data_IF_567733391786
#
_entry.id   IF_567733391786
#
_cell.length_a   1.000
_cell.length_b   1.000
_cell.length_c   1.000
_cell.angle_alpha   90.00
_cell.angle_beta   90.00
_cell.angle_gamma   90.00
#
_symmetry.space_group_name_H-M   'P 1'
#
loop_
_entity.id
_entity.type
_entity.pdbx_description
1 polymer ?
#
# COMPACT_ATOMS: atom_id res chain seq x y z
N UNK A 1 61.17 -24.69 7.97
CA UNK A 1 60.78 -26.23 7.39
C UNK A 1 60.61 -25.98 6.46
N UNK A 2 61.50 -26.67 5.16
CA UNK A 2 60.72 -27.20 3.40
C UNK A 2 60.47 -25.98 2.66
N UNK A 3 61.50 -25.83 1.92
CA UNK A 3 62.41 -26.44 0.71
C UNK A 3 61.36 -26.52 -0.19
N UNK A 4 61.98 -26.25 -1.74
CA UNK A 4 61.92 -26.48 -3.11
C UNK A 4 60.57 -26.65 -3.49
N UNK A 5 60.51 -26.56 -5.18
CA UNK A 5 61.35 -26.29 -5.89
C UNK A 5 60.45 -26.53 -7.64
N UNK A 6 60.71 -25.90 -8.80
CA UNK A 6 60.25 -26.08 -9.77
C UNK A 6 59.20 -27.14 -10.43
N UNK A 7 58.81 -27.36 -11.84
CA UNK A 7 58.86 -28.31 -12.52
C UNK A 7 57.94 -27.09 -13.80
N UNK A 8 59.09 -27.29 -14.93
CA UNK A 8 58.78 -26.49 -16.53
C UNK A 8 58.38 -27.74 -17.23
N UNK A 9 57.39 -27.76 -17.77
CA UNK A 9 57.51 -28.42 -19.19
C UNK A 9 56.82 -28.00 -20.67
N UNK A 10 57.37 -28.16 -21.74
CA UNK A 10 57.28 -27.57 -22.91
C UNK A 10 56.11 -28.34 -23.80
N UNK A 11 55.31 -27.54 -24.49
CA UNK A 11 55.18 -27.91 -26.37
C UNK A 11 54.47 -29.02 -26.35
N UNK A 12 53.55 -28.58 -27.46
CA UNK A 12 52.61 -29.54 -28.20
C UNK A 12 51.56 -28.85 -29.10
N UNK A 13 52.23 -27.79 -30.27
CA UNK A 13 51.38 -27.61 -31.83
C UNK A 13 50.57 -29.47 -32.46
N UNK A 14 49.47 -29.12 -32.38
CA UNK A 14 48.76 -30.10 -33.45
C UNK A 14 47.83 -29.10 -34.24
N UNK A 15 47.56 -29.34 -35.18
CA UNK A 15 46.69 -28.31 -36.81
C UNK A 15 45.19 -29.15 -36.42
N UNK A 16 44.30 -28.59 -36.73
CA UNK A 16 43.30 -29.02 -37.28
C UNK A 16 42.47 -27.70 -38.01
N UNK A 17 42.82 -27.70 -39.40
CA UNK A 17 41.49 -26.72 -39.97
C UNK A 17 40.37 -27.43 -40.36
N UNK A 18 39.18 -27.19 -40.22
CA UNK A 18 37.95 -27.37 -40.71
C UNK A 18 36.77 -26.19 -40.69
N UNK A 19 36.21 -26.22 -42.03
CA UNK A 19 35.80 -24.81 -42.62
C UNK A 19 33.92 -25.40 -42.22
N UNK A 20 33.63 -24.61 -41.35
CA UNK A 20 32.19 -24.62 -41.24
C UNK A 20 30.82 -23.49 -40.57
N UNK A 21 30.44 -23.30 -42.41
CA UNK A 21 29.58 -22.96 -42.93
C UNK A 21 28.45 -21.98 -41.99
N UNK A 22 28.41 -20.48 -42.29
CA UNK A 22 26.81 -20.14 -42.56
C UNK A 22 26.02 -20.26 -40.87
N UNK A 23 26.36 -18.68 -40.66
CA UNK A 23 25.70 -17.51 -40.03
C UNK A 23 24.04 -17.45 -40.08
N UNK A 24 23.15 -18.06 -40.06
CA UNK A 24 22.19 -17.87 -40.18
C UNK A 24 21.29 -17.22 -39.13
N UNK A 25 21.20 -16.10 -39.39
CA UNK A 25 20.60 -14.55 -38.37
C UNK A 25 19.39 -15.01 -37.54
N UNK A 26 19.29 -15.48 -36.39
CA UNK A 26 18.48 -15.64 -35.88
C UNK A 26 17.35 -14.21 -35.43
N UNK A 27 16.17 -14.65 -35.41
CA UNK A 27 15.18 -13.51 -35.34
C UNK A 27 15.47 -12.84 -33.73
N UNK A 28 15.95 -12.01 -33.36
CA UNK A 28 15.91 -11.36 -32.37
C UNK A 28 15.01 -10.83 -31.90
N UNK A 29 13.85 -11.59 -30.74
CA UNK A 29 12.98 -10.91 -29.82
C UNK A 29 12.82 -9.93 -29.48
N UNK A 30 12.77 -9.20 -29.79
CA UNK A 30 12.56 -7.63 -28.87
C UNK A 30 11.66 -8.12 -28.23
N UNK A 31 11.82 -8.50 -26.86
CA UNK A 31 10.72 -8.33 -25.64
C UNK A 31 10.80 -6.98 -25.19
N UNK A 32 9.98 -6.26 -26.37
CA UNK A 32 9.81 -4.67 -25.46
C UNK A 32 9.25 -5.40 -24.49
N UNK A 33 9.48 -4.85 -23.09
CA UNK A 33 8.75 -4.73 -21.87
C UNK A 33 7.92 -2.93 -22.18
N UNK A 34 6.79 -3.24 -22.51
CA UNK A 34 5.99 -2.08 -22.52
C UNK A 34 5.44 -1.58 -21.27
N UNK A 35 6.32 -0.48 -21.28
CA UNK A 35 6.16 -0.30 -19.41
C UNK A 35 4.30 -0.09 -19.52
N UNK A 36 3.87 -1.08 -18.41
CA UNK A 36 2.22 -0.84 -18.04
C UNK A 36 2.31 0.81 -17.26
N UNK A 37 1.71 1.80 -18.41
CA UNK A 37 1.19 3.06 -17.91
C UNK A 37 0.44 2.87 -16.99
N UNK A 38 0.15 2.86 -15.48
CA UNK A 38 0.10 2.81 -14.21
C UNK A 38 -1.56 3.90 -14.60
N UNK A 39 -2.41 3.38 -15.01
CA UNK A 39 -3.76 4.33 -14.74
C UNK A 39 -3.36 5.36 -14.37
N UNK A 40 -3.94 6.84 -14.06
CA UNK A 40 -3.91 7.33 -13.00
C UNK A 40 -4.97 7.15 -12.11
N UNK A 41 -4.64 7.14 -11.05
CA UNK A 41 -5.40 6.74 -9.66
C UNK A 41 -6.74 7.98 -9.94
N UNK A 42 -8.42 7.40 -9.74
CA UNK A 42 -9.12 8.41 -10.08
C UNK A 42 -9.13 9.38 -9.06
N UNK A 43 -9.18 10.38 -9.42
CA UNK A 43 -8.75 11.52 -7.92
C UNK A 43 -10.74 11.58 -6.93
N UNK A 44 -10.54 11.34 -5.97
CA UNK A 44 -11.64 11.58 -4.92
C UNK A 44 -12.90 12.75 -5.45
N UNK A 45 -14.01 12.38 -5.45
CA UNK A 45 -15.02 13.07 -5.96
C UNK A 45 -15.63 13.57 -4.52
N UNK A 46 -15.42 13.31 -3.41
CA UNK A 46 -15.63 13.86 -2.50
C UNK A 46 -15.52 12.71 -0.86
N UNK A 47 -15.60 13.11 -0.07
CA UNK A 47 -15.41 12.40 1.28
C UNK A 47 -17.37 12.37 1.83
N UNK A 48 -17.12 11.39 2.81
CA UNK A 48 -18.45 10.79 4.14
C UNK A 48 -17.38 11.18 5.39
N UNK A 49 -17.33 12.37 6.04
CA UNK A 49 -17.00 11.60 7.50
C UNK A 49 -18.09 11.05 8.46
N UNK A 50 -17.39 10.06 9.51
CA UNK A 50 -18.44 9.25 9.96
C UNK A 50 -17.94 9.60 11.59
N UNK A 51 -18.68 9.05 12.62
CA UNK A 51 -18.48 9.73 13.63
C UNK A 51 -17.11 9.59 14.55
N UNK A 52 -16.51 10.66 14.85
CA UNK A 52 -15.08 10.35 15.22
C UNK A 52 -14.93 9.38 16.85
N UNK A 53 -14.23 9.03 17.02
CA UNK A 53 -14.12 7.98 18.48
C UNK A 53 -12.31 8.26 19.19
N UNK A 54 -12.59 8.66 20.62
CA UNK A 54 -11.55 8.54 21.39
C UNK A 54 -10.89 7.46 21.51
N UNK A 55 -9.67 7.31 21.56
CA UNK A 55 -8.77 5.91 22.00
C UNK A 55 -8.00 5.88 22.87
N UNK A 56 -7.95 5.65 23.85
CA UNK A 56 -6.73 5.85 25.10
C UNK A 56 -5.20 5.73 24.44
N UNK A 57 -4.22 5.95 25.49
CA UNK A 57 -2.88 6.13 24.68
C UNK A 57 -2.53 4.26 26.19
N UNK A 58 -2.52 3.38 26.24
CA UNK A 58 -2.63 2.25 27.06
C UNK A 58 -2.04 0.89 26.62
N UNK A 59 -0.88 1.35 25.30
CA UNK A 59 -0.51 0.83 24.92
C UNK A 59 -1.52 -0.91 24.21
N UNK A 60 -3.04 -0.64 24.62
CA UNK A 60 -3.66 -1.81 23.98
C UNK A 60 -4.20 -1.78 22.59
N UNK A 61 -4.91 -2.81 22.00
CA UNK A 61 -5.37 -2.83 20.76
C UNK A 61 -7.20 -2.23 20.92
N UNK A 62 -7.42 -1.21 20.29
CA UNK A 62 -8.93 -0.81 20.37
C UNK A 62 -9.58 -0.97 19.01
N UNK A 63 -10.34 -2.04 19.13
CA UNK A 63 -11.05 -2.12 17.57
C UNK A 63 -12.34 -1.44 17.60
N UNK A 64 -12.22 -0.59 16.45
CA UNK A 64 -13.83 -0.28 16.46
C UNK A 64 -14.40 -0.48 14.46
N UNK A 65 -15.21 -0.61 13.95
CA UNK A 65 -15.75 -0.68 12.39
C UNK A 65 -16.65 0.39 11.84
N UNK A 66 -15.65 0.96 10.79
CA UNK A 66 -16.01 1.66 9.91
C UNK A 66 -17.24 1.17 9.06
N UNK A 67 -18.11 1.61 9.27
CA UNK A 67 -19.64 1.58 9.06
C UNK A 67 -19.99 2.43 8.20
N UNK A 68 -20.87 1.92 6.26
CA UNK A 68 -21.05 3.12 5.83
C UNK A 68 -22.37 2.59 4.89
N UNK A 69 -23.29 3.20 4.98
CA UNK A 69 -24.25 2.76 3.93
C UNK A 69 -24.39 3.98 2.56
N UNK A 70 -24.51 3.05 1.74
CA UNK A 70 -24.38 4.33 0.04
C UNK A 70 -25.85 4.38 0.05
N UNK A 71 -25.75 5.67 0.02
CA UNK A 71 -27.05 6.61 0.17
C UNK A 71 -27.46 7.19 -0.91
N UNK A 72 -25.89 7.59 -1.85
CA UNK A 72 -25.86 8.28 -3.07
C UNK A 72 -25.91 7.51 -4.66
N UNK A 73 -25.06 8.32 -5.26
CA UNK A 73 -25.14 7.85 -6.67
C UNK A 73 -23.65 7.25 -6.91
N UNK A 74 -22.17 7.81 -5.93
CA UNK A 74 -21.38 7.33 -6.15
C UNK A 74 -21.34 5.71 -6.12
N UNK A 75 -20.25 5.02 -6.93
CA UNK A 75 -20.57 3.38 -6.91
C UNK A 75 -19.32 2.73 -6.56
N UNK A 76 -18.05 3.45 -6.38
CA UNK A 76 -17.01 3.21 -6.06
C UNK A 76 -16.68 4.34 -4.70
N UNK A 77 -15.94 3.45 -3.63
CA UNK A 77 -15.74 3.75 -2.15
C UNK A 77 -14.33 3.34 -1.40
N UNK A 78 -13.83 3.97 -0.88
CA UNK A 78 -12.61 3.49 0.09
C UNK A 78 -12.89 4.13 1.37
N UNK A 79 -12.70 3.05 2.33
CA UNK A 79 -12.35 3.65 3.86
C UNK A 79 -11.19 4.47 3.71
N UNK A 80 -11.10 5.62 4.42
CA UNK A 80 -9.98 6.33 5.10
C UNK A 80 -10.29 6.48 6.42
N UNK A 81 -9.01 6.48 7.37
CA UNK A 81 -8.93 6.96 8.69
C UNK A 81 -7.43 7.62 9.02
N UNK A 82 -7.89 8.77 9.79
CA UNK A 82 -7.52 9.63 10.41
C UNK A 82 -7.30 9.67 11.66
N UNK A 83 -6.51 9.49 11.93
CA UNK A 83 -5.73 10.08 13.71
C UNK A 83 -4.96 11.15 13.73
N UNK A 84 -5.93 11.73 14.66
CA UNK A 84 -5.73 13.34 15.10
C UNK A 84 -4.82 12.98 16.52
N UNK A 85 -3.85 13.86 16.65
CA UNK A 85 -2.49 13.98 17.82
C UNK A 85 -3.22 14.70 18.96
N UNK A 86 -3.76 14.12 19.93
CA UNK A 86 -3.86 15.29 21.29
C UNK A 86 -4.46 16.06 21.06
N UNK A 87 -5.21 16.83 21.70
CA UNK A 87 -5.43 18.35 22.11
C UNK A 87 -4.70 19.00 22.43
N UNK A 88 -4.07 18.42 23.55
CA UNK A 88 -2.82 19.13 24.65
C UNK A 88 -1.51 18.05 24.45
N UNK A 89 -1.31 17.36 23.71
CA UNK A 89 -0.25 16.24 23.57
C UNK A 89 0.86 16.83 22.29
N UNK A 90 2.08 16.03 22.00
CA UNK A 90 2.73 16.26 20.90
C UNK A 90 1.97 15.73 19.90
N UNK A 91 2.78 15.62 18.62
CA UNK A 91 1.97 15.34 17.26
C UNK A 91 2.37 13.76 17.23
N UNK A 92 1.47 13.28 16.72
CA UNK A 92 1.86 12.01 16.85
C UNK A 92 2.52 11.59 15.08
N UNK A 93 3.49 10.58 15.68
CA UNK A 93 4.35 10.42 14.02
C UNK A 93 3.64 8.66 13.53
N UNK A 94 3.86 8.39 12.48
CA UNK A 94 3.43 7.09 12.20
C UNK A 94 4.01 5.97 12.56
N UNK A 95 5.43 6.37 13.43
CA UNK A 95 5.58 5.00 14.33
C UNK A 95 4.95 4.73 15.64
N UNK A 96 4.14 5.84 16.58
CA UNK A 96 3.27 5.84 17.33
C UNK A 96 2.70 5.28 17.17
N UNK A 97 1.87 4.69 16.16
CA UNK A 97 0.38 3.85 16.40
C UNK A 97 0.31 3.09 14.97
N UNK A 98 0.04 1.88 15.96
CA UNK A 98 -0.58 0.67 14.94
C UNK A 98 -1.82 0.66 14.59
N UNK A 99 -1.75 1.19 13.21
CA UNK A 99 -3.12 1.07 12.76
C UNK A 99 -3.66 -0.94 12.06
N UNK A 100 -4.19 -1.51 12.31
CA UNK A 100 -4.45 -2.80 11.62
C UNK A 100 -5.93 -3.27 11.07
N UNK A 101 -5.89 -3.63 9.73
CA UNK A 101 -7.42 -4.12 9.27
C UNK A 101 -7.50 -5.27 9.56
N UNK A 102 -8.62 -6.00 9.38
CA UNK A 102 -8.94 -7.21 9.83
C UNK A 102 -9.66 -7.50 8.10
N UNK A 103 -8.93 -8.38 7.86
CA UNK A 103 -8.95 -9.55 6.67
C UNK A 103 -10.17 -10.51 6.93
N UNK A 104 -11.58 -10.45 6.45
CA UNK A 104 -12.42 -11.43 6.95
C UNK A 104 -12.36 -12.76 6.32
N UNK A 105 -11.17 -12.63 5.14
CA UNK A 105 -10.84 -13.78 3.75
C UNK A 105 -9.99 -15.21 4.70
N UNK A 106 -8.98 -14.13 5.27
CA UNK A 106 -7.26 -14.72 6.14
C UNK A 106 -8.03 -14.64 7.64
N UNK A 107 -8.94 -14.40 7.92
CA UNK A 107 -8.90 -14.09 9.11
C UNK A 107 -8.10 -13.21 9.85
N UNK A 108 -7.00 -12.56 9.67
CA UNK A 108 -5.94 -11.99 10.32
C UNK A 108 -5.83 -10.24 10.54
N UNK A 109 -5.49 -9.67 11.09
CA UNK A 109 -5.31 -8.29 11.55
C UNK A 109 -3.78 -8.27 10.03
N UNK A 110 -4.09 -7.35 9.98
CA UNK A 110 -3.46 -6.79 8.71
C UNK A 110 -2.68 -5.50 8.77
N UNK A 111 -1.54 -4.87 9.30
CA UNK A 111 -0.92 -3.45 9.28
C UNK A 111 -1.42 -2.31 8.00
N UNK A 112 -2.00 -1.47 8.37
CA UNK A 112 -1.99 -0.63 7.47
C UNK A 112 -0.79 0.66 7.31
N UNK A 113 -0.79 0.83 6.64
CA UNK A 113 0.50 2.11 6.65
C UNK A 113 -0.21 3.45 6.54
N UNK A 114 0.76 4.33 7.47
CA UNK A 114 -0.06 5.57 7.65
C UNK A 114 1.36 6.68 7.40
N UNK A 115 0.19 7.51 6.36
CA UNK A 115 1.24 8.86 6.56
C UNK A 115 0.92 9.81 7.23
N UNK A 116 1.49 11.39 7.16
CA UNK A 116 1.41 12.46 8.07
C UNK A 116 1.28 13.76 6.97
N UNK A 117 0.52 14.28 7.65
CA UNK A 117 0.36 15.86 7.18
C UNK A 117 0.25 16.47 8.41
N UNK A 118 0.68 17.76 8.57
CA UNK A 118 0.59 18.52 9.59
C UNK A 118 -0.10 18.01 10.88
N UNK A 119 0.36 17.02 11.61
CA UNK A 119 -0.12 16.49 12.81
C UNK A 119 -1.10 15.41 12.64
N UNK A 120 -1.50 15.20 11.46
CA UNK A 120 -2.56 14.33 11.57
C UNK A 120 -2.12 12.70 10.64
N UNK A 121 -2.34 11.86 10.78
CA UNK A 121 -1.65 10.75 10.62
C UNK A 121 -3.23 10.00 9.77
N UNK A 122 -2.86 9.60 8.44
CA UNK A 122 -4.21 8.97 7.83
C UNK A 122 -3.57 8.12 6.64
N UNK A 123 -4.49 7.00 6.46
CA UNK A 123 -4.49 5.84 5.45
C UNK A 123 -4.24 6.10 3.95
N UNK A 124 -3.28 6.12 3.01
CA UNK A 124 -3.27 6.23 1.90
C UNK A 124 -4.98 6.27 1.32
N UNK A 125 -5.19 7.10 0.40
CA UNK A 125 -6.23 7.08 -0.79
C UNK A 125 -5.83 5.99 -1.61
N UNK A 126 -6.41 4.48 -1.99
CA UNK A 126 -5.60 3.57 -2.33
C UNK A 126 -6.00 4.21 -4.44
N UNK A 127 -5.27 4.03 -4.90
CA UNK A 127 -6.00 4.50 -6.60
C UNK A 127 -6.72 3.25 -7.25
N UNK A 128 -7.44 2.67 -6.47
CA UNK A 128 -8.60 2.09 -6.86
C UNK A 128 -9.53 1.96 -5.82
N UNK A 129 -11.06 2.41 -5.37
CA UNK A 129 -11.66 2.00 -4.66
C UNK A 129 -12.74 0.63 -4.67
N UNK A 130 -13.44 0.40 -3.39
CA UNK A 130 -14.13 -0.99 -3.71
C UNK A 130 -15.53 -0.21 -4.51
N UNK A 131 -16.42 -1.03 -5.25
CA UNK A 131 -17.50 -1.17 -5.68
C UNK A 131 -18.66 -1.54 -4.54
N UNK A 132 -19.04 -0.28 -4.18
CA UNK A 132 -20.37 -0.18 -3.43
C UNK A 132 -21.64 0.05 -4.21
N UNK A 133 -22.96 -0.22 -4.50
CA UNK A 133 -23.98 -0.10 -5.05
C UNK A 133 -24.77 0.72 -4.54
N UNK A 134 -25.29 1.68 -4.49
CA UNK A 134 -26.32 2.27 -4.10
C UNK A 134 -27.06 1.42 -3.32
N UNK A 135 -27.53 1.73 -2.24
CA UNK A 135 -28.47 0.92 -0.87
C UNK A 135 -27.50 -0.32 -0.21
N UNK A 136 -26.49 -0.51 -0.57
CA UNK A 136 -25.48 -1.67 -0.16
C UNK A 136 -25.13 -1.10 1.03
N UNK A 137 -24.13 -1.42 1.97
CA UNK A 137 -23.26 -1.20 3.02
C UNK A 137 -22.10 -1.93 3.00
N UNK A 138 -21.01 -1.01 3.75
CA UNK A 138 -19.61 -1.07 3.40
C UNK A 138 -19.03 -1.89 5.35
N UNK A 139 -18.60 -2.39 5.74
CA UNK A 139 -17.80 -2.93 6.59
C UNK A 139 -16.90 -3.24 7.10
N UNK A 140 -15.76 -2.26 7.88
CA UNK A 140 -14.39 -2.49 7.82
C UNK A 140 -14.11 -2.36 9.09
N UNK A 141 -13.71 -3.49 9.67
CA UNK A 141 -13.08 -3.39 10.87
C UNK A 141 -11.49 -3.51 11.38
N UNK A 142 -11.07 -2.70 11.92
CA UNK A 142 -10.03 -1.97 12.46
C UNK A 142 -9.74 -1.99 14.07
N UNK A 143 -8.23 -2.11 14.35
CA UNK A 143 -7.75 -1.82 15.40
C UNK A 143 -6.86 -0.65 15.79
N UNK A 144 -6.47 0.20 16.58
CA UNK A 144 -5.87 1.25 16.62
C UNK A 144 -5.22 0.96 18.13
N UNK A 145 -3.47 0.18 17.91
CA UNK A 145 -2.97 0.50 18.81
C UNK A 145 -1.97 2.14 19.04
N UNK A 146 -1.97 2.81 20.45
CA UNK A 146 -0.70 3.58 20.20
C UNK A 146 0.03 3.25 21.15
N UNK A 147 1.35 3.42 20.56
CA UNK A 147 2.26 2.78 21.40
C UNK A 147 3.03 3.43 22.47
N UNK A 148 3.29 3.22 23.64
CA UNK A 148 3.62 3.72 24.87
C UNK A 148 5.02 4.59 24.35
N UNK A 149 5.80 3.91 23.57
CA UNK A 149 7.34 4.38 23.81
C UNK A 149 7.04 5.58 22.65
N UNK A 150 6.51 5.85 22.09
CA UNK A 150 6.11 7.19 21.19
C UNK A 150 5.87 8.29 22.11
N UNK A 151 4.63 8.38 22.75
CA UNK A 151 4.41 9.68 23.11
C UNK A 151 4.10 9.59 24.97
N UNK A 152 4.78 10.05 25.64
CA UNK A 152 4.75 9.25 27.29
C UNK A 152 3.68 10.42 27.70
N UNK A 153 3.11 11.37 27.12
CA UNK A 153 2.54 12.41 27.49
C UNK A 153 0.80 12.77 27.13
N UNK A 154 0.65 11.98 25.74
CA UNK A 154 -0.67 11.90 24.93
C UNK A 154 -1.46 11.37 25.96
N UNK A 155 -2.46 11.27 26.34
CA UNK A 155 -3.65 10.53 27.23
C UNK A 155 -4.90 9.95 25.78
N UNK A 156 -4.90 10.53 24.99
CA UNK A 156 -5.72 9.96 24.14
C UNK A 156 -5.56 10.51 21.93
N UNK A 157 -5.48 9.55 21.65
CA UNK A 157 -5.65 9.80 20.21
C UNK A 157 -7.12 9.66 19.82
N UNK A 158 -7.36 10.81 18.57
CA UNK A 158 -8.59 10.71 18.10
C UNK A 158 -8.70 9.92 16.75
N UNK A 159 -9.54 9.35 16.71
CA UNK A 159 -10.04 8.57 15.15
C UNK A 159 -10.68 9.30 14.59
N UNK A 160 -10.76 9.44 13.15
CA UNK A 160 -12.04 10.10 12.19
C UNK A 160 -11.53 9.36 11.00
N UNK A 161 -12.95 8.43 11.21
CA UNK A 161 -13.39 7.40 10.05
C UNK A 161 -13.45 8.58 8.91
N UNK A 162 -13.77 8.14 7.66
CA UNK A 162 -14.35 9.14 6.21
C UNK A 162 -14.23 8.14 5.16
N UNK A 163 -15.19 8.23 4.76
CA UNK A 163 -15.43 7.38 3.02
C UNK A 163 -14.94 8.13 1.90
N UNK A 164 -13.88 8.20 1.34
CA UNK A 164 -13.77 8.59 -0.04
C UNK A 164 -14.55 7.77 -1.35
N UNK A 165 -14.78 9.13 -2.12
CA UNK A 165 -16.15 8.44 -3.08
C UNK A 165 -15.13 8.75 -4.04
N UNK A 166 -15.11 7.84 -5.32
CA UNK A 166 -14.95 7.85 -6.43
C UNK A 166 -16.11 7.83 -7.53
N UNK A 167 -15.78 8.47 -8.56
CA UNK A 167 -16.78 9.17 -9.44
C UNK A 167 -18.26 9.43 -9.42
N UNK A 168 -18.47 10.38 -10.08
CA UNK A 168 -19.48 10.51 -11.24
C UNK A 168 -18.86 10.83 -12.37
N UNK A 169 -17.70 9.86 -12.84
CA UNK A 169 -17.24 9.96 -13.80
C UNK A 169 -17.85 9.55 -15.49
N UNK A 170 -18.88 10.08 -16.66
CA UNK A 170 -18.93 9.98 -17.95
C UNK A 170 -17.68 8.84 -17.64
N UNK A 171 -18.29 7.55 -18.27
CA UNK A 171 -17.18 6.63 -18.73
C UNK A 171 -16.49 7.35 -20.28
N UNK A 172 -16.37 7.02 -20.94
CA UNK A 172 -16.04 7.24 -22.64
C UNK A 172 -16.80 6.89 -23.15
N UNK A 173 -17.86 7.72 -23.51
CA UNK A 173 -18.62 7.54 -24.64
C UNK A 173 -17.84 6.60 -26.18
N UNK A 174 -17.65 5.94 -26.15
CA UNK A 174 -17.61 5.23 -27.53
C UNK A 174 -18.88 5.40 -28.41
N UNK A 175 -18.35 6.93 -28.95
CA UNK A 175 -19.29 7.45 -30.36
C UNK A 175 -18.54 7.10 -31.08
N UNK A 176 -18.94 6.35 -32.48
CA UNK A 176 -18.78 5.93 -33.70
C UNK A 176 -19.32 4.25 -33.53
#
# INVERSE_FOLDING_TARGET
MTVATTLLVTGGAVFAATTASGATAAPAHRNGTAAVREAPAAAPSGFVDLPTRPVANDGRAHEFTVHYRNIGTARVVAPQVLVESPEAGPYLAPGDVRLEQFDVATQQWTPVPLETQTGTLYTAIPATGRLLPSGADLDVQYRLTVEPAGVAAARQAVIQPRIVLFGSGSGPVLGT
#
